data_IF_908099607243
#
_entry.id   IF_908099607243
#
_cell.length_a   1.000
_cell.length_b   1.000
_cell.length_c   1.000
_cell.angle_alpha   90.00
_cell.angle_beta   90.00
_cell.angle_gamma   90.00
#
_symmetry.space_group_name_H-M   'P 1'
#
loop_
_entity.id
_entity.type
_entity.pdbx_description
1 polymer ?
#
# COMPACT_ATOMS: atom_id res chain seq x y z
N UNK A 1 -6.07 9.03 -19.99
CA UNK A 1 -5.97 9.66 -19.22
C UNK A 1 -4.41 10.02 -19.85
N UNK A 2 -3.91 11.47 -19.77
CA UNK A 2 -2.97 11.93 -20.30
C UNK A 2 -1.47 11.49 -19.40
N UNK A 3 -0.59 10.90 -19.70
CA UNK A 3 0.16 10.55 -18.95
C UNK A 3 1.36 11.24 -17.77
N UNK A 4 0.71 12.61 -17.85
CA UNK A 4 1.37 14.17 -17.44
C UNK A 4 0.60 13.86 -15.80
N UNK A 5 -0.69 13.90 -16.26
CA UNK A 5 -2.06 13.52 -15.53
C UNK A 5 -1.74 12.81 -14.54
N UNK A 6 -1.73 11.62 -14.84
CA UNK A 6 -1.22 10.44 -13.62
C UNK A 6 0.14 10.44 -13.17
N UNK A 7 0.73 11.51 -13.51
CA UNK A 7 2.33 11.86 -12.45
C UNK A 7 2.18 12.67 -11.52
N UNK A 8 1.05 14.00 -12.03
CA UNK A 8 0.70 14.65 -10.75
C UNK A 8 -0.51 14.14 -9.68
N UNK A 9 -1.00 13.16 -9.99
CA UNK A 9 -2.06 12.37 -9.38
C UNK A 9 -1.15 11.55 -8.29
N UNK A 10 0.34 11.37 -8.38
CA UNK A 10 1.18 10.52 -7.87
C UNK A 10 1.55 11.22 -7.01
N UNK A 11 2.07 12.74 -7.50
CA UNK A 11 2.52 13.51 -6.86
C UNK A 11 1.42 13.83 -5.42
N UNK A 12 0.22 14.14 -6.04
CA UNK A 12 -0.83 14.24 -5.06
C UNK A 12 -0.99 13.28 -3.65
N UNK A 13 -1.05 12.03 -4.30
CA UNK A 13 -1.25 11.07 -3.47
C UNK A 13 -0.02 11.22 -2.29
N UNK A 14 1.07 10.84 -2.91
CA UNK A 14 2.22 11.35 -2.03
C UNK A 14 2.18 12.52 -0.52
N UNK A 15 2.27 13.25 -1.07
CA UNK A 15 1.81 14.92 -0.44
C UNK A 15 0.94 14.23 0.52
N UNK A 16 -0.28 13.86 0.34
CA UNK A 16 -1.42 13.63 0.86
C UNK A 16 -1.29 12.73 2.14
N UNK A 17 -0.40 11.54 1.46
CA UNK A 17 -0.33 10.01 2.38
C UNK A 17 0.66 10.86 3.86
N UNK A 18 2.12 11.58 3.22
CA UNK A 18 2.95 12.79 4.38
C UNK A 18 1.98 13.68 5.00
N UNK A 19 1.24 14.11 4.90
CA UNK A 19 0.30 15.42 5.39
C UNK A 19 -0.66 14.47 6.70
N UNK A 20 -1.09 13.15 5.62
CA UNK A 20 -2.01 12.16 6.82
C UNK A 20 -1.15 11.86 7.87
N UNK A 21 0.14 11.05 7.59
CA UNK A 21 1.20 10.79 8.85
C UNK A 21 1.74 11.67 9.11
N UNK A 22 1.63 13.10 8.89
CA UNK A 22 2.62 13.99 9.91
C UNK A 22 1.13 14.24 11.27
N UNK A 23 0.16 14.05 10.41
CA UNK A 23 -1.62 14.46 11.69
C UNK A 23 -1.69 13.28 12.40
N UNK A 24 -1.48 12.28 12.38
CA UNK A 24 -1.48 11.28 12.92
C UNK A 24 -0.58 10.79 13.54
N UNK A 25 0.70 11.19 13.57
CA UNK A 25 1.71 11.25 14.61
C UNK A 25 1.82 12.46 15.66
N UNK A 26 1.09 13.62 15.49
CA UNK A 26 0.71 14.48 16.30
C UNK A 26 -0.18 14.24 17.32
N UNK A 27 -1.34 13.52 16.35
CA UNK A 27 -2.65 13.24 17.24
C UNK A 27 -2.14 12.22 17.72
N UNK A 28 -1.19 11.21 17.86
CA UNK A 28 -0.48 10.15 18.53
C UNK A 28 -0.43 10.42 19.66
N UNK A 29 0.74 11.39 19.83
CA UNK A 29 1.47 11.93 20.82
C UNK A 29 0.47 13.03 21.72
N UNK A 30 -0.59 13.59 21.37
CA UNK A 30 -1.09 14.50 21.88
C UNK A 30 -2.14 13.22 23.11
N UNK A 31 -2.97 12.34 22.46
CA UNK A 31 -3.63 11.33 22.81
C UNK A 31 -2.73 10.22 23.58
N UNK A 32 -1.39 10.46 23.71
CA UNK A 32 -0.57 9.33 24.20
C UNK A 32 -0.95 7.59 23.73
N UNK A 33 -1.26 7.48 22.41
CA UNK A 33 -1.88 6.37 21.80
C UNK A 33 -0.52 5.86 20.64
N UNK A 34 0.77 4.80 21.04
CA UNK A 34 1.28 4.13 20.52
C UNK A 34 0.95 4.03 19.11
N UNK A 35 -0.05 3.39 18.74
CA UNK A 35 -0.97 2.48 17.81
C UNK A 35 -0.87 3.64 16.63
N UNK A 36 -1.67 5.12 16.49
CA UNK A 36 -1.85 6.02 16.44
C UNK A 36 -0.69 6.76 15.90
N UNK A 37 0.32 7.15 16.36
CA UNK A 37 1.60 7.54 16.20
C UNK A 37 2.39 6.28 15.28
N UNK A 38 2.26 5.36 15.36
CA UNK A 38 3.30 4.21 14.59
C UNK A 38 2.56 4.16 13.31
N UNK A 39 1.15 3.96 13.49
CA UNK A 39 0.74 4.05 11.84
C UNK A 39 1.26 5.48 10.87
N UNK A 40 1.03 6.64 11.50
CA UNK A 40 1.74 8.16 11.27
C UNK A 40 3.11 7.85 10.63
N UNK A 41 3.78 7.41 11.48
CA UNK A 41 5.10 6.75 10.76
C UNK A 41 5.44 5.67 9.51
N UNK A 42 4.59 5.05 9.54
CA UNK A 42 3.93 4.49 8.23
C UNK A 42 3.77 5.03 6.68
N UNK A 43 2.70 5.83 6.78
CA UNK A 43 2.23 6.71 5.98
C UNK A 43 3.30 7.22 5.28
N UNK A 44 4.23 8.41 6.39
CA UNK A 44 4.72 9.15 6.39
C UNK A 44 6.39 8.74 5.42
N UNK A 45 6.95 7.15 6.09
CA UNK A 45 7.65 6.65 5.56
C UNK A 45 7.16 6.28 3.82
N UNK A 46 6.30 6.14 3.59
CA UNK A 46 5.68 5.67 2.47
C UNK A 46 5.36 6.82 1.57
N UNK A 47 5.02 7.26 1.89
CA UNK A 47 4.54 9.41 1.27
C UNK A 47 6.32 9.55 0.73
N UNK A 48 6.87 9.20 1.72
CA UNK A 48 8.58 9.79 1.04
C UNK A 48 9.57 8.97 0.00
N UNK A 49 8.75 7.29 0.50
CA UNK A 49 9.43 6.20 -0.71
C UNK A 49 8.78 6.72 -2.25
N UNK A 50 7.50 7.00 -1.84
CA UNK A 50 7.01 7.45 -3.46
C UNK A 50 7.38 8.63 -4.07
N UNK A 51 7.49 9.41 -3.13
CA UNK A 51 8.22 11.09 -3.44
C UNK A 51 9.65 11.22 -4.36
N UNK A 52 10.68 10.11 -3.66
CA UNK A 52 11.73 9.51 -3.99
C UNK A 52 11.85 8.77 -5.44
N UNK A 53 10.93 8.06 -5.43
CA UNK A 53 10.87 7.18 -6.66
C UNK A 53 10.35 7.68 -7.97
N UNK A 54 9.26 9.04 -7.53
CA UNK A 54 8.96 10.06 -8.02
C UNK A 54 9.87 10.84 -8.93
N UNK A 55 10.60 11.33 -8.19
CA UNK A 55 11.80 12.30 -8.74
C UNK A 55 12.88 11.68 -9.17
N UNK A 56 13.16 10.20 -9.06
CA UNK A 56 14.45 9.64 -9.97
C UNK A 56 13.53 9.22 -11.06
N UNK A 57 11.97 8.98 -11.30
CA UNK A 57 11.39 8.67 -12.20
C UNK A 57 11.33 10.02 -13.34
N UNK A 58 11.25 11.43 -12.92
CA UNK A 58 11.54 12.40 -13.08
C UNK A 58 12.76 12.64 -13.98
N UNK A 59 13.76 12.24 -12.99
CA UNK A 59 15.12 13.17 -13.95
C UNK A 59 15.98 12.53 -14.67
N UNK A 60 14.89 11.42 -15.31
CA UNK A 60 15.44 10.82 -16.75
C UNK A 60 14.04 10.18 -17.22
N UNK A 61 14.67 10.60 -18.76
CA UNK A 61 13.58 10.41 -19.99
C UNK A 61 13.18 8.84 -20.57
N UNK A 62 14.22 8.54 -20.05
CA UNK A 62 14.53 6.89 -20.25
C UNK A 62 13.39 6.16 -19.81
N UNK A 63 13.57 6.57 -18.21
CA UNK A 63 12.59 5.96 -16.86
C UNK A 63 11.14 6.47 -16.91
N UNK A 64 10.46 7.78 -17.63
CA UNK A 64 9.43 8.29 -18.07
C UNK A 64 8.89 7.34 -19.29
N UNK A 65 9.98 7.37 -19.98
CA UNK A 65 9.15 6.90 -21.48
C UNK A 65 8.80 4.58 -21.00
N UNK A 66 10.58 4.25 -20.58
CA UNK A 66 9.81 2.66 -19.56
C UNK A 66 8.47 2.79 -19.06
N UNK A 67 8.20 3.59 -18.23
CA UNK A 67 7.15 3.62 -17.27
C UNK A 67 5.94 3.29 -18.38
N UNK A 68 5.66 4.68 -19.59
CA UNK A 68 4.75 4.93 -20.21
C UNK A 68 4.54 3.74 -20.98
N UNK A 69 5.59 2.53 -21.53
CA UNK A 69 5.21 1.38 -22.36
C UNK A 69 4.89 0.48 -21.08
N UNK A 70 5.37 0.37 -19.47
CA UNK A 70 4.77 -0.52 -18.82
C UNK A 70 3.40 0.07 -18.37
N UNK A 71 2.62 0.71 -18.45
CA UNK A 71 1.07 1.66 -17.96
C UNK A 71 0.49 1.22 -19.25
N UNK A 72 0.91 1.60 -20.87
CA UNK A 72 0.02 1.22 -22.00
C UNK A 72 -0.23 -0.35 -22.54
N UNK A 73 1.16 -1.00 -22.11
CA UNK A 73 1.04 -2.29 -22.66
C UNK A 73 -0.03 -3.15 -21.69
N UNK A 74 -0.94 -3.89 -22.47
CA UNK A 74 -2.17 -4.46 -21.37
C UNK A 74 -1.53 -5.76 -21.20
N UNK A 75 -0.50 -6.40 -21.89
CA UNK A 75 0.06 -7.54 -21.10
C UNK A 75 1.31 -7.47 -20.10
N UNK A 76 1.78 -6.15 -19.91
CA UNK A 76 2.46 -5.49 -18.70
C UNK A 76 1.35 -5.12 -17.42
N UNK A 77 0.35 -5.06 -17.99
CA UNK A 77 -0.59 -4.73 -16.71
C UNK A 77 -1.38 -6.05 -16.17
N UNK A 78 -1.72 -6.80 -17.03
CA UNK A 78 -1.72 -8.15 -16.58
C UNK A 78 -0.52 -8.77 -15.71
N UNK A 79 0.11 -9.31 -16.06
CA UNK A 79 1.44 -9.75 -15.34
C UNK A 79 1.38 -9.09 -13.70
N UNK A 80 1.11 -7.67 -13.95
CA UNK A 80 1.60 -6.89 -12.52
C UNK A 80 0.26 -7.32 -11.98
N UNK A 81 -1.05 -7.61 -12.11
CA UNK A 81 -1.80 -7.58 -11.79
C UNK A 81 -1.97 -9.36 -11.22
N UNK A 82 -1.38 -10.26 -12.24
CA UNK A 82 -1.39 -11.44 -11.19
C UNK A 82 -0.37 -11.29 -10.16
N UNK A 83 1.10 -10.63 -10.69
CA UNK A 83 1.73 -10.67 -9.54
C UNK A 83 1.36 -10.21 -7.86
N UNK A 84 0.39 -9.10 -8.25
CA UNK A 84 -0.52 -8.55 -7.22
C UNK A 84 -1.10 -9.13 -6.35
N UNK A 85 -1.95 -9.96 -6.82
CA UNK A 85 -2.63 -11.13 -6.53
C UNK A 85 -2.23 -12.65 -5.35
N UNK A 86 -1.12 -12.85 -6.04
CA UNK A 86 0.12 -13.83 -6.34
C UNK A 86 -0.12 -13.41 -4.42
N UNK A 87 0.81 -12.25 -4.26
CA UNK A 87 1.67 -11.26 -3.03
C UNK A 87 0.38 -11.44 -2.42
N UNK A 88 -0.63 -10.89 -2.60
CA UNK A 88 -1.71 -10.40 -1.56
C UNK A 88 -2.03 -11.86 -0.50
N UNK A 89 -2.23 -13.02 -1.77
CA UNK A 89 -2.65 -14.33 -1.34
C UNK A 89 -1.84 -14.82 -0.35
N UNK A 90 -0.42 -14.89 -0.57
CA UNK A 90 1.19 -14.90 0.48
C UNK A 90 0.83 -14.16 1.41
N UNK A 91 0.60 -13.22 1.71
CA UNK A 91 0.33 -12.08 2.62
C UNK A 91 -0.42 -12.46 3.82
N UNK A 92 -1.59 -12.97 3.21
CA UNK A 92 -2.90 -13.24 3.57
C UNK A 92 -2.02 -14.86 4.62
N UNK A 93 -1.72 -15.68 3.68
CA UNK A 93 -1.38 -16.53 4.87
C UNK A 93 0.01 -16.44 5.73
N UNK A 94 0.75 -15.78 5.44
CA UNK A 94 1.78 -15.27 6.22
C UNK A 94 0.97 -14.36 7.80
N UNK A 95 0.16 -13.93 7.64
CA UNK A 95 -0.67 -13.22 8.83
C UNK A 95 -1.10 -14.25 9.48
N UNK A 96 -1.87 -15.04 8.61
CA UNK A 96 -2.83 -16.31 9.22
C UNK A 96 -2.00 -16.95 9.94
N UNK A 97 -0.53 -17.68 9.80
CA UNK A 97 0.58 -18.13 10.59
C UNK A 97 1.07 -17.61 11.68
N UNK A 98 0.73 -16.13 11.71
CA UNK A 98 1.68 -15.17 12.24
C UNK A 98 0.41 -15.44 13.87
N UNK A 99 -0.60 -15.63 13.59
CA UNK A 99 -2.08 -15.43 14.33
C UNK A 99 -1.75 -16.58 15.28
N UNK A 100 -1.38 -18.04 14.51
CA UNK A 100 -1.27 -19.13 14.97
C UNK A 100 -0.13 -19.35 16.09
N UNK A 101 0.62 -18.53 15.68
CA UNK A 101 2.07 -18.51 16.94
C UNK A 101 1.48 -17.96 17.97
N UNK A 102 1.21 -16.56 17.56
CA UNK A 102 0.36 -15.70 18.82
C UNK A 102 -0.41 -16.07 19.65
N UNK A 103 -1.57 -17.47 19.29
CA UNK A 103 -2.11 -17.73 19.89
C UNK A 103 -1.24 -18.95 20.67
N UNK A 104 -0.20 -19.27 20.35
CA UNK A 104 0.20 -19.98 21.41
C UNK A 104 1.22 -19.36 22.60
N UNK A 105 1.33 -17.87 22.33
CA UNK A 105 2.01 -17.06 23.10
C UNK A 105 1.30 -16.49 23.96
N UNK A 106 -0.09 -16.68 23.69
CA UNK A 106 -1.31 -15.53 24.35
C UNK A 106 -1.10 -14.66 24.68
N UNK A 107 -1.02 -14.16 23.33
CA UNK A 107 -0.75 -12.59 22.81
C UNK A 107 -1.51 -12.20 22.34
N UNK A 108 -3.15 -11.83 22.99
CA UNK A 108 -4.54 -11.51 22.60
C UNK A 108 -4.53 -10.49 21.79
N UNK A 109 -3.95 -8.95 22.17
CA UNK A 109 -3.79 -7.59 21.74
C UNK A 109 -3.29 -7.64 20.51
N UNK A 110 -2.07 -8.60 20.06
CA UNK A 110 -1.69 -8.76 18.82
C UNK A 110 -2.32 -9.59 17.73
N UNK A 111 -2.47 -10.63 18.59
CA UNK A 111 -4.33 -11.44 17.74
C UNK A 111 -4.74 -10.54 17.45
N UNK A 112 -5.33 -10.07 18.23
CA UNK A 112 -6.89 -9.00 17.68
C UNK A 112 -6.27 -7.69 16.24
N UNK A 113 -5.07 -7.27 16.69
CA UNK A 113 -4.76 -6.26 15.65
C UNK A 113 -4.40 -6.76 14.49
N UNK A 114 -3.66 -8.11 14.52
CA UNK A 114 -3.70 -8.67 13.18
C UNK A 114 -4.90 -9.16 11.86
N UNK A 115 -5.87 -9.44 13.52
CA UNK A 115 -6.82 -9.91 12.57
C UNK A 115 -8.20 -9.15 11.91
N UNK A 116 -7.90 -8.25 12.72
CA UNK A 116 -8.29 -7.01 12.33
C UNK A 116 -7.55 -6.46 10.90
N UNK A 117 -6.02 -6.27 11.03
CA UNK A 117 -5.89 -6.00 9.38
C UNK A 117 -5.68 -7.00 8.12
N UNK A 118 -6.26 -8.47 8.55
CA UNK A 118 -6.49 -9.17 7.73
C UNK A 118 -7.89 -8.79 7.28
N UNK A 119 -8.77 -8.76 8.06
CA UNK A 119 -10.31 -8.88 7.65
C UNK A 119 -10.35 -7.35 6.80
N UNK A 120 -10.06 -6.09 7.33
CA UNK A 120 -9.74 -5.03 6.20
C UNK A 120 -9.57 -5.24 5.18
N UNK A 121 -7.76 -5.84 4.87
CA UNK A 121 -7.39 -6.39 3.41
C UNK A 121 -8.45 -7.16 2.67
N UNK A 122 -8.83 -8.18 3.23
CA UNK A 122 -9.76 -9.02 2.55
C UNK A 122 -10.89 -8.24 2.09
N UNK A 123 -11.49 -7.23 3.17
CA UNK A 123 -12.92 -6.31 3.22
C UNK A 123 -12.66 -5.07 1.86
N UNK A 124 -11.12 -4.83 1.62
CA UNK A 124 -10.83 -3.67 0.46
C UNK A 124 -10.40 -4.52 -0.63
N UNK A 125 -9.65 -5.72 -0.90
CA UNK A 125 -8.91 -6.37 -1.99
C UNK A 125 -10.34 -7.24 -2.69
N UNK A 126 -11.13 -7.47 -1.67
CA UNK A 126 -11.96 -8.94 -2.52
C UNK A 126 -13.46 -8.23 -3.47
N UNK A 127 -13.57 -6.92 -3.48
CA UNK A 127 -14.07 -5.83 -4.44
C UNK A 127 -13.30 -5.55 -5.66
N UNK A 128 -12.12 -5.18 -5.09
CA UNK A 128 -10.87 -5.13 -6.54
C UNK A 128 -10.65 -6.43 -7.53
N UNK A 129 -10.58 -7.30 -6.29
CA UNK A 129 -10.46 -8.71 -7.16
C UNK A 129 -11.64 -8.65 -8.57
N UNK A 130 -12.87 -9.00 -7.73
CA UNK A 130 -14.13 -9.27 -8.58
C UNK A 130 -14.00 -8.50 -9.59
N UNK A 131 -13.67 -7.13 -9.51
CA UNK A 131 -14.13 -6.08 -10.68
C UNK A 131 -12.81 -6.30 -11.97
N UNK A 132 -11.31 -6.45 -11.10
CA UNK A 132 -10.44 -6.76 -11.86
C UNK A 132 -10.42 -7.94 -12.97
N UNK A 133 -11.19 -9.16 -11.85
CA UNK A 133 -10.87 -10.83 -12.78
C UNK A 133 -12.13 -11.10 -13.72
N UNK A 134 -13.22 -9.68 -13.83
CA UNK A 134 -13.84 -9.34 -15.32
C UNK A 134 -13.46 -9.28 -16.19
N UNK A 135 -12.54 -7.88 -16.30
CA UNK A 135 -11.37 -7.58 -17.09
C UNK A 135 -10.75 -7.81 -17.56
N UNK A 136 -9.79 -8.71 -16.81
CA UNK A 136 -8.65 -9.58 -17.14
C UNK A 136 -8.80 -11.54 -16.96
#
# INVERSE_FOLDING_TARGET
>A
MKFEKKLSVRKLTAIVLMFLGITQITVGIYLNTEITSSIGWGFLCVGFAQLIKLIRICSSEERKQQLKIKETDERNLMIQYKALNYAVSIFIVIISCAVIILSFLCMEREIYTLSCVLLLLCVLYFPIYLILSKKY
#
